data_IF_336230239916
#
_entry.id   IF_336230239916
#
_cell.length_a   1.000
_cell.length_b   1.000
_cell.length_c   1.000
_cell.angle_alpha   90.00
_cell.angle_beta   90.00
_cell.angle_gamma   90.00
#
_symmetry.space_group_name_H-M   'P 1'
#
loop_
_entity.id
_entity.type
_entity.pdbx_description
1 polymer ?
#
# COMPACT_ATOMS: atom_id res chain seq x y z
N UNK A 1 13.73 3.53 -7.10
CA UNK A 1 12.35 3.98 -6.43
C UNK A 1 11.39 3.64 -6.75
N UNK A 2 11.07 3.21 -8.26
CA UNK A 2 9.23 3.16 -8.09
C UNK A 2 8.75 2.28 -8.30
N UNK A 3 9.48 1.09 -7.97
CA UNK A 3 8.94 -0.30 -7.31
C UNK A 3 8.49 -0.05 -6.36
N UNK A 4 8.80 0.15 -5.36
CA UNK A 4 8.56 0.90 -3.39
C UNK A 4 6.53 1.07 -3.95
N UNK A 5 6.59 2.13 -4.62
CA UNK A 5 5.36 2.43 -4.80
C UNK A 5 4.45 1.71 -5.40
N UNK A 6 4.85 0.32 -5.97
CA UNK A 6 3.66 -0.55 -6.62
C UNK A 6 3.36 -1.84 -6.14
N UNK A 7 4.33 -1.55 -4.57
CA UNK A 7 4.28 -2.95 -3.83
C UNK A 7 2.94 -2.52 -2.49
N UNK A 8 1.86 -2.30 -2.83
CA UNK A 8 0.71 -2.01 -1.89
C UNK A 8 0.45 -3.34 -1.57
N UNK A 9 -0.32 -3.12 -0.79
CA UNK A 9 -1.01 -4.37 0.25
C UNK A 9 -2.39 -4.57 -0.70
N UNK A 10 -2.29 -5.91 -1.56
CA UNK A 10 -3.36 -6.47 -1.94
C UNK A 10 -4.67 -7.20 -1.25
N UNK A 11 -5.28 -6.98 -1.18
CA UNK A 11 -6.41 -7.87 -0.46
C UNK A 11 -6.54 -9.38 -1.39
N UNK A 12 -6.45 -9.08 -2.15
CA UNK A 12 -6.17 -10.70 -3.50
C UNK A 12 -5.20 -11.42 -2.58
N UNK A 13 -4.38 -10.97 -2.12
CA UNK A 13 -2.80 -11.76 -2.18
C UNK A 13 -3.15 -12.32 -0.43
N UNK A 14 -3.39 -11.42 0.49
CA UNK A 14 -3.87 -11.61 1.98
C UNK A 14 -4.37 -12.49 1.99
N UNK A 15 -5.41 -12.83 1.31
CA UNK A 15 -7.15 -14.14 1.03
C UNK A 15 -5.90 -15.38 0.44
N UNK A 16 -4.86 -15.09 -0.42
CA UNK A 16 -3.95 -16.37 -0.88
C UNK A 16 -2.74 -16.80 0.14
N UNK A 17 -2.75 -16.08 0.90
CA UNK A 17 -1.35 -16.19 2.19
C UNK A 17 -2.07 -16.99 3.53
N UNK A 18 -3.43 -16.52 3.50
CA UNK A 18 -4.09 -16.81 4.64
C UNK A 18 -4.64 -18.01 4.28
N UNK A 19 -5.32 -18.92 2.65
CA UNK A 19 -5.80 -19.88 2.49
C UNK A 19 -5.14 -20.77 1.68
N UNK A 20 -3.76 -20.40 1.35
CA UNK A 20 -2.62 -21.56 0.77
C UNK A 20 -2.18 -23.17 1.56
N UNK A 21 -2.83 -22.85 2.66
CA UNK A 21 -2.50 -24.30 3.55
C UNK A 21 -1.47 -23.83 4.57
N UNK A 22 -0.32 -22.84 4.29
CA UNK A 22 0.65 -22.74 5.01
C UNK A 22 0.65 -22.52 6.51
N UNK A 23 -0.38 -21.02 6.08
CA UNK A 23 -0.67 -20.52 7.43
C UNK A 23 -1.19 -21.62 8.55
N UNK A 24 -2.31 -22.19 7.82
CA UNK A 24 -2.67 -23.32 9.14
C UNK A 24 -1.70 -24.66 9.43
N UNK A 25 -1.00 -24.69 8.35
CA UNK A 25 0.52 -25.93 8.75
C UNK A 25 1.16 -25.25 10.23
N UNK A 26 1.58 -23.78 9.81
CA UNK A 26 2.35 -23.40 11.22
C UNK A 26 1.44 -23.18 12.09
N UNK A 27 0.43 -23.11 12.27
CA UNK A 27 -0.57 -23.02 13.87
C UNK A 27 -0.55 -24.50 13.88
N UNK A 28 -0.62 -25.43 13.43
CA UNK A 28 -0.70 -26.48 13.81
C UNK A 28 0.95 -27.37 14.47
N UNK A 29 1.76 -26.58 13.64
CA UNK A 29 3.24 -27.24 14.50
C UNK A 29 3.21 -26.08 15.71
N UNK A 30 2.50 -24.85 15.88
CA UNK A 30 2.82 -24.58 17.23
C UNK A 30 1.65 -24.47 18.03
N UNK A 31 0.78 -25.09 18.22
CA UNK A 31 -0.40 -25.58 19.11
C UNK A 31 -0.77 -26.64 18.80
N UNK A 32 -0.71 -27.15 20.40
CA UNK A 32 -1.23 -28.80 20.74
C UNK A 32 -2.82 -28.73 21.22
N UNK A 33 -3.62 -29.82 20.78
CA UNK A 33 -5.02 -29.94 20.86
C UNK A 33 -6.05 -29.07 20.05
N UNK A 34 -7.53 -29.16 20.96
CA UNK A 34 -8.38 -28.47 20.18
C UNK A 34 -8.27 -26.57 19.99
N UNK A 35 -7.90 -25.96 19.12
CA UNK A 35 -8.42 -24.77 18.79
C UNK A 35 -9.29 -24.43 18.05
N UNK A 36 -9.62 -22.88 17.94
CA UNK A 36 -10.80 -21.82 17.10
C UNK A 36 -9.86 -21.30 16.96
N UNK A 37 -9.94 -21.15 15.31
CA UNK A 37 -9.32 -19.72 14.78
C UNK A 37 -10.26 -18.70 14.99
N UNK A 38 -9.24 -17.24 15.25
CA UNK A 38 -10.70 -16.17 15.27
C UNK A 38 -9.78 -15.18 14.62
N UNK A 39 -10.48 -14.52 13.36
CA UNK A 39 -9.74 -13.47 12.73
C UNK A 39 -9.98 -12.30 13.19
N UNK A 40 -8.70 -11.01 13.43
CA UNK A 40 -8.91 -10.10 13.46
C UNK A 40 -9.20 -9.12 12.42
N UNK A 41 -10.23 -8.34 11.50
CA UNK A 41 -9.61 -8.00 11.24
C UNK A 41 -10.70 -6.53 10.67
N UNK A 42 -10.12 -5.78 9.80
CA UNK A 42 -11.20 -4.54 9.35
C UNK A 42 -11.18 -4.94 7.97
N UNK A 43 -12.02 -5.17 7.78
CA UNK A 43 -12.59 -5.49 6.03
C UNK A 43 -13.12 -4.24 5.17
N UNK A 44 -12.09 -4.19 4.24
CA UNK A 44 -11.86 -2.13 3.61
C UNK A 44 -13.39 -1.61 2.99
N UNK A 45 -14.22 -2.56 2.63
CA UNK A 45 -15.16 -2.16 2.15
C UNK A 45 -16.27 -1.76 3.47
N UNK A 46 -16.43 -2.32 4.21
CA UNK A 46 -17.50 -2.09 5.39
C UNK A 46 -16.68 -2.21 7.07
N UNK A 47 -15.88 -2.15 7.32
CA UNK A 47 -14.88 -1.73 8.62
C UNK A 47 -15.69 -0.62 9.25
N UNK A 48 -16.10 -0.54 10.94
CA UNK A 48 -16.61 0.49 11.36
C UNK A 48 -15.42 1.58 11.34
N UNK A 49 -15.56 2.82 11.57
CA UNK A 49 -14.56 3.95 11.96
C UNK A 49 -14.58 4.42 13.12
N UNK A 50 -13.62 4.18 13.90
CA UNK A 50 -13.08 4.87 15.37
C UNK A 50 -13.78 6.13 15.02
N UNK A 51 -13.67 6.70 16.72
CA UNK A 51 -13.57 8.43 16.85
C UNK A 51 -12.61 9.48 16.37
N UNK A 52 -11.66 8.32 16.31
CA UNK A 52 -10.13 9.04 15.18
C UNK A 52 -9.65 8.78 14.08
N UNK A 53 -10.76 8.77 13.63
CA UNK A 53 -11.21 8.01 11.92
C UNK A 53 -10.33 7.05 11.30
N UNK A 54 -9.85 6.27 12.22
CA UNK A 54 -9.37 4.88 12.33
C UNK A 54 -10.30 3.59 11.70
N UNK A 55 -9.69 2.50 10.68
CA UNK A 55 -10.80 1.28 11.06
C UNK A 55 -10.85 0.35 12.14
N UNK A 56 -11.58 0.19 12.69
CA UNK A 56 -11.62 -0.77 13.76
C UNK A 56 -11.89 -2.18 13.38
N UNK A 57 -10.58 -2.45 13.80
CA UNK A 57 -10.76 -4.49 13.90
C UNK A 57 -11.91 -5.10 14.74
N UNK A 58 -12.75 -5.62 13.83
CA UNK A 58 -13.60 -6.62 14.31
C UNK A 58 -12.97 -8.20 14.71
N UNK A 59 -13.65 -8.97 15.61
CA UNK A 59 -13.50 -10.44 15.48
C UNK A 59 -14.50 -10.94 14.54
N UNK A 60 -13.76 -12.04 14.15
CA UNK A 60 -14.44 -13.18 12.91
C UNK A 60 -14.44 -15.18 13.47
N UNK A 61 -15.31 -15.37 13.68
CA UNK A 61 -15.06 -16.42 13.43
C UNK A 61 -14.20 -17.09 12.05
N UNK A 62 -13.61 -18.40 12.54
CA UNK A 62 -13.06 -19.45 11.87
C UNK A 62 -13.44 -19.76 10.12
N UNK A 63 -14.92 -19.72 10.34
CA UNK A 63 -15.62 -19.31 8.62
C UNK A 63 -14.93 -18.33 7.81
N UNK A 64 -14.27 -16.95 8.23
CA UNK A 64 -13.74 -16.21 7.31
C UNK A 64 -12.42 -17.23 6.20
N UNK A 65 -12.09 -18.09 6.46
CA UNK A 65 -11.03 -18.91 5.96
C UNK A 65 -11.79 -19.29 4.69
N UNK A 66 -13.25 -19.71 4.38
CA UNK A 66 -13.87 -20.03 3.17
C UNK A 66 -13.70 -18.57 2.49
N UNK A 67 -13.64 -17.71 3.61
CA UNK A 67 -13.85 -16.22 2.36
C UNK A 67 -12.97 -15.55 1.55
N UNK A 68 -11.67 -15.91 2.63
CA UNK A 68 -10.20 -16.28 2.31
C UNK A 68 -9.73 -17.08 0.38
N UNK A 69 -10.31 -18.26 0.93
CA UNK A 69 -10.05 -19.08 -0.33
C UNK A 69 -10.68 -18.96 -1.47
N UNK A 70 -12.29 -18.59 -1.38
CA UNK A 70 -12.77 -17.85 -2.42
C UNK A 70 -12.34 -16.34 -3.09
N UNK A 71 -11.88 -15.50 -2.20
CA UNK A 71 -11.59 -14.05 -2.75
C UNK A 71 -9.90 -14.63 -2.94
N UNK A 72 -9.31 -15.18 -2.87
CA UNK A 72 -7.90 -15.71 -3.54
C UNK A 72 -8.33 -16.94 -4.83
N UNK A 73 -9.50 -17.10 -5.21
CA UNK A 73 -9.53 -17.53 -6.61
C UNK A 73 -10.42 -15.92 -7.63
N UNK A 74 -10.55 -15.09 -7.28
CA UNK A 74 -11.24 -14.14 -7.59
C UNK A 74 -9.64 -13.18 -7.58
N UNK A 75 -8.71 -13.21 -7.39
CA UNK A 75 -7.30 -12.83 -7.87
C UNK A 75 -7.08 -12.19 -9.45
N UNK A 76 -7.58 -13.28 -10.35
CA UNK A 76 -7.58 -12.33 -11.43
C UNK A 76 -8.78 -11.11 -11.85
N UNK A 77 -9.46 -10.88 -10.53
CA UNK A 77 -10.31 -9.35 -10.93
C UNK A 77 -9.51 -8.23 -10.90
N UNK A 78 -8.49 -8.18 -10.13
CA UNK A 78 -7.27 -7.87 -9.65
C UNK A 78 -6.82 -6.54 -10.88
N UNK A 79 -6.79 -5.12 -10.63
CA UNK A 79 -7.09 -4.27 -11.67
C UNK A 79 -8.24 -4.15 -13.14
N UNK A 80 -9.11 -4.89 -12.96
CA UNK A 80 -10.05 -4.74 -13.65
C UNK A 80 -10.92 -4.26 -13.62
N UNK A 81 -12.32 -3.77 -14.22
CA UNK A 81 -13.63 -2.93 -13.65
C UNK A 81 -13.65 -4.01 -12.60
N UNK A 82 -13.90 -4.99 -12.44
CA UNK A 82 -14.72 -5.63 -11.01
C UNK A 82 -13.72 -5.78 -10.19
N UNK A 83 -12.33 -5.02 -9.96
CA UNK A 83 -12.05 -4.78 -8.67
C UNK A 83 -12.73 -4.51 -7.78
N UNK A 84 -13.36 -4.65 -6.81
CA UNK A 84 -13.82 -3.89 -5.91
C UNK A 84 -13.14 -2.72 -4.95
N UNK A 85 -12.14 -3.84 -4.68
CA UNK A 85 -10.58 -2.89 -3.82
C UNK A 85 -10.48 -1.73 -4.35
N UNK A 86 -10.21 -2.43 -5.32
CA UNK A 86 -9.20 -1.22 -6.26
C UNK A 86 -10.31 0.88 -6.47
N UNK A 87 -11.67 0.46 -5.94
CA UNK A 87 -12.45 1.59 -5.86
C UNK A 87 -12.37 2.58 -4.40
N UNK A 88 -12.02 1.73 -3.38
CA UNK A 88 -11.50 2.50 -2.40
C UNK A 88 -10.77 3.42 -2.45
N UNK A 89 -10.76 5.29 -1.84
CA UNK A 89 -10.05 6.27 -2.19
C UNK A 89 -8.38 5.81 -1.51
N UNK A 90 -8.29 4.90 -0.82
CA UNK A 90 -6.78 4.18 -0.03
C UNK A 90 -6.08 4.02 -1.65
N UNK A 91 -6.42 2.86 -2.55
CA UNK A 91 -6.31 2.04 -3.24
C UNK A 91 -6.53 3.41 -4.85
N UNK A 92 -7.04 4.11 -5.05
CA UNK A 92 -7.10 5.36 -6.13
C UNK A 92 -5.87 6.12 -5.21
N UNK A 93 -5.45 6.14 -4.42
CA UNK A 93 -4.53 7.20 -4.37
C UNK A 93 -3.21 6.38 -4.06
N UNK A 94 -3.13 5.11 -3.67
CA UNK A 94 -1.60 4.06 -4.19
C UNK A 94 -1.38 4.42 -5.79
N UNK A 95 -2.44 4.27 -6.62
CA UNK A 95 -2.06 3.93 -7.87
C UNK A 95 -1.90 5.47 -8.30
N UNK A 96 -2.32 6.72 -8.11
CA UNK A 96 -1.98 7.93 -8.68
C UNK A 96 -0.90 8.14 -8.10
N UNK A 97 -0.26 7.78 -7.10
CA UNK A 97 1.28 8.19 -5.80
C UNK A 97 2.40 7.36 -7.24
N UNK A 98 1.69 6.07 -7.82
CA UNK A 98 2.77 5.90 -9.01
C UNK A 98 3.24 6.33 -9.88
N UNK A 99 1.67 6.82 -11.22
CA UNK A 99 1.31 7.51 -11.94
C UNK A 99 2.02 9.42 -11.94
N UNK A 100 1.78 9.77 -10.56
CA UNK A 100 2.78 11.27 -10.30
C UNK A 100 3.94 11.20 -10.37
N UNK A 101 4.65 9.85 -9.62
CA UNK A 101 6.14 9.79 -9.56
C UNK A 101 6.66 9.32 -10.92
N UNK A 102 6.36 8.90 -11.47
CA UNK A 102 6.69 7.92 -13.23
C UNK A 102 6.94 9.63 -13.89
N UNK A 103 5.19 10.01 -14.18
CA UNK A 103 5.35 11.87 -14.40
C UNK A 103 6.31 12.85 -13.92
N UNK A 104 6.80 12.57 -13.12
CA UNK A 104 7.85 13.94 -12.20
C UNK A 104 9.40 13.28 -12.68
N UNK A 105 9.56 11.43 -12.72
CA UNK A 105 10.80 11.27 -13.27
C UNK A 105 10.92 11.76 -14.15
N UNK A 106 9.46 12.06 -15.18
CA UNK A 106 10.13 11.72 -17.07
C UNK A 106 9.99 13.51 -17.40
N UNK A 107 9.56 14.69 -16.17
CA UNK A 107 9.64 15.50 -16.03
C UNK A 107 11.22 16.42 -15.45
N UNK A 108 12.21 15.40 -14.93
CA UNK A 108 13.28 16.09 -14.05
C UNK A 108 13.94 15.69 -15.70
N UNK A 109 13.98 14.33 -16.13
CA UNK A 109 15.01 14.33 -16.87
C UNK A 109 15.91 15.24 -18.12
N UNK A 110 15.03 15.83 -18.96
CA UNK A 110 15.22 16.56 -19.44
C UNK A 110 15.92 18.21 -18.73
N UNK A 111 15.52 18.12 -17.39
CA UNK A 111 16.39 19.29 -16.59
C UNK A 111 17.87 18.66 -15.67
N UNK A 112 18.12 17.95 -16.43
CA UNK A 112 19.24 17.22 -15.25
C UNK A 112 20.45 17.21 -16.42
N UNK A 113 21.46 18.38 -14.85
CA UNK A 113 22.89 18.89 -15.31
C UNK A 113 23.55 18.31 -14.03
N UNK A 114 24.85 18.33 -14.66
CA UNK A 114 26.04 17.66 -13.78
C UNK A 114 26.07 18.91 -12.22
N UNK A 115 25.31 20.11 -12.47
CA UNK A 115 25.27 20.74 -10.82
C UNK A 115 24.14 20.86 -9.99
N UNK A 116 22.95 20.22 -11.00
CA UNK A 116 21.88 19.61 -9.80
C UNK A 116 21.26 18.48 -10.17
N UNK A 117 22.84 17.29 -10.12
CA UNK A 117 21.61 16.23 -10.39
C UNK A 117 22.04 15.79 -8.58
N UNK A 118 22.69 16.32 -7.55
CA UNK A 118 22.04 15.70 -6.26
C UNK A 118 20.52 16.13 -5.98
N UNK A 119 20.12 16.69 -6.47
CA UNK A 119 18.82 17.62 -6.00
C UNK A 119 17.79 16.23 -6.63
N UNK A 120 17.97 16.14 -7.78
CA UNK A 120 17.60 15.39 -8.94
C UNK A 120 17.15 14.32 -8.38
N UNK A 121 18.59 13.26 -7.59
CA UNK A 121 18.57 12.31 -7.01
C UNK A 121 17.42 12.12 -5.61
N UNK A 122 17.95 13.16 -4.84
CA UNK A 122 17.05 13.21 -3.54
C UNK A 122 15.40 13.38 -3.80
N UNK A 123 15.11 14.07 -4.63
CA UNK A 123 13.67 14.07 -5.52
C UNK A 123 13.48 12.95 -6.10
N UNK A 124 13.92 11.72 -6.91
CA UNK A 124 13.68 10.81 -7.14
C UNK A 124 13.73 9.51 -6.17
N UNK A 125 14.22 10.15 -4.67
CA UNK A 125 14.68 9.32 -3.82
C UNK A 125 13.14 9.44 -2.92
N UNK A 126 12.21 10.09 -2.80
CA UNK A 126 11.13 10.18 -1.72
C UNK A 126 10.63 9.37 -1.62
N UNK A 127 9.98 8.09 -2.56
CA UNK A 127 9.65 7.27 -2.58
C UNK A 127 10.06 6.04 -1.76
N UNK A 128 11.34 6.35 -0.82
CA UNK A 128 11.94 5.91 0.13
C UNK A 128 11.60 6.24 1.35
N UNK A 129 10.74 7.38 1.95
CA UNK A 129 10.31 7.82 2.76
C UNK A 129 8.76 7.48 2.97
N UNK A 130 8.32 6.83 2.26
CA UNK A 130 6.67 6.94 1.93
C UNK A 130 7.01 5.08 2.50
N UNK A 131 6.48 4.66 3.75
CA UNK A 131 6.60 3.40 4.28
C UNK A 131 5.52 2.88 4.88
N UNK A 132 5.34 1.95 5.24
CA UNK A 132 4.09 1.17 6.46
C UNK A 132 3.35 0.99 5.51
N UNK A 133 1.83 0.51 6.31
CA UNK A 133 0.81 0.20 5.15
C UNK A 133 -0.33 1.51 6.21
N UNK A 134 -1.65 1.47 5.43
CA UNK A 134 -2.85 2.52 6.39
C UNK A 134 -2.51 3.59 6.24
N UNK A 135 -3.08 4.05 7.64
CA UNK A 135 -2.89 5.35 7.97
C UNK A 135 -1.04 5.55 8.19
N UNK A 136 -0.55 4.45 8.87
CA UNK A 136 1.12 4.96 8.89
C UNK A 136 1.28 5.46 7.67
N UNK A 137 1.30 5.09 6.60
CA UNK A 137 1.61 5.38 5.14
C UNK A 137 1.15 6.56 4.75
N UNK A 138 -0.50 6.83 5.03
CA UNK A 138 -1.09 8.49 4.63
C UNK A 138 0.11 8.71 5.41
N UNK A 139 0.39 9.09 6.91
CA UNK A 139 1.24 9.77 7.70
C UNK A 139 2.72 10.57 6.64
N UNK A 140 3.84 9.23 6.17
CA UNK A 140 4.68 9.66 5.55
C UNK A 140 4.25 9.89 4.33
N UNK A 141 3.32 9.81 4.07
CA UNK A 141 3.12 10.45 2.27
C UNK A 141 3.03 11.93 2.59
N UNK A 142 2.07 12.52 3.77
CA UNK A 142 2.20 13.74 3.71
C UNK A 142 3.21 14.97 4.04
N UNK A 143 4.70 13.72 4.91
CA UNK A 143 6.03 14.35 4.70
C UNK A 143 6.72 14.63 4.01
N UNK A 144 6.19 12.96 2.86
CA UNK A 144 7.03 13.05 1.74
C UNK A 144 6.52 14.07 0.91
N UNK A 145 5.24 14.06 0.46
CA UNK A 145 5.11 15.62 -0.29
C UNK A 145 5.86 16.85 0.15
N UNK A 146 5.51 17.18 1.49
CA UNK A 146 6.19 18.21 1.93
C UNK A 146 7.92 18.59 1.81
N UNK A 147 8.12 17.24 1.70
CA UNK A 147 10.13 17.35 0.95
C UNK A 147 9.71 17.07 -0.11
N UNK A 148 9.19 17.23 -1.26
CA UNK A 148 9.46 16.59 -2.05
C UNK A 148 9.01 18.34 -2.73
N UNK A 149 7.99 18.81 -2.45
CA UNK A 149 8.06 20.32 -2.95
C UNK A 149 8.98 21.52 -2.59
N UNK A 150 9.71 21.25 -1.26
CA UNK A 150 10.71 21.87 -0.75
C UNK A 150 12.34 21.92 -2.02
N UNK A 151 12.20 20.01 -2.23
CA UNK A 151 13.17 19.89 -2.86
C UNK A 151 12.89 20.30 -4.64
N UNK A 152 11.81 20.69 -5.06
CA UNK A 152 11.15 20.79 -6.24
C UNK A 152 11.66 22.42 -6.61
N UNK A 153 11.04 22.98 -5.36
CA UNK A 153 11.55 24.85 -5.26
C UNK A 153 13.11 25.17 -5.16
N UNK A 154 13.63 24.44 -4.71
CA UNK A 154 15.25 24.18 -4.76
C UNK A 154 15.76 24.00 -5.89
N UNK A 155 15.19 22.98 -6.65
CA UNK A 155 15.31 23.09 -8.00
C UNK A 155 15.14 23.92 -9.02
N UNK A 156 14.16 24.56 -8.79
CA UNK A 156 13.99 25.65 -9.43
C UNK A 156 14.74 26.78 -9.60
N UNK A 157 15.25 27.42 -8.48
CA UNK A 157 15.85 28.42 -7.99
C UNK A 157 17.23 28.30 -8.31
N UNK A 158 17.43 27.01 -8.51
CA UNK A 158 18.89 26.53 -9.40
C UNK A 158 19.10 26.29 -10.87
N UNK A 159 17.96 27.14 -11.18
CA UNK A 159 17.37 26.62 -13.62
C UNK A 159 17.99 28.64 -13.59
N UNK A 160 19.26 28.70 -13.80
CA UNK A 160 19.57 29.77 -14.66
C UNK A 160 18.21 30.50 -16.13
#
# INVERSE_FOLDING_TARGET
YYFKLMAGKDEYEVARLHSNGDFLARIADQFEGDYTLRYNLAPPLFARTGADGLPVKSEYGSWVRHVFSLLAKFRFLRGTMFDIFAYTEERKAERALADEYRTLVESLLPRMTAANLPTIIAIASIPEDIRGYSHVRQHHLAAARKKEAKLLAELDRRQP
#
